data_IF_866209080968
#
_entry.id   IF_866209080968
#
_cell.length_a   1.000
_cell.length_b   1.000
_cell.length_c   1.000
_cell.angle_alpha   90.00
_cell.angle_beta   90.00
_cell.angle_gamma   90.00
#
_symmetry.space_group_name_H-M   'P 1'
#
loop_
_entity.id
_entity.type
_entity.pdbx_description
1 polymer ?
#
# COMPACT_ATOMS: atom_id res chain seq x y z
N UNK A 1 11.73 -32.59 -7.17
CA UNK A 1 12.19 -31.21 -6.35
C UNK A 1 10.79 -30.59 -6.42
N UNK A 2 10.21 -31.49 -5.11
CA UNK A 2 8.47 -30.40 -5.08
C UNK A 2 8.61 -28.81 -4.48
N UNK A 3 8.44 -28.25 -5.59
CA UNK A 3 8.25 -26.41 -5.24
C UNK A 3 7.08 -25.69 -5.75
N UNK A 4 6.08 -26.88 -6.28
CA UNK A 4 4.81 -26.02 -6.88
C UNK A 4 3.76 -26.42 -5.71
N UNK A 5 3.79 -27.21 -5.06
CA UNK A 5 2.77 -27.96 -4.07
C UNK A 5 2.85 -26.36 -2.92
N UNK A 6 3.91 -26.00 -2.37
CA UNK A 6 4.21 -24.70 -1.48
C UNK A 6 3.38 -23.76 -1.97
N UNK A 7 3.48 -23.38 -3.15
CA UNK A 7 3.00 -21.68 -4.21
C UNK A 7 1.52 -21.72 -4.32
N UNK A 8 0.91 -23.02 -4.87
CA UNK A 8 -0.57 -23.58 -4.80
C UNK A 8 -1.07 -23.54 -3.39
N UNK A 9 -0.55 -24.13 -2.57
CA UNK A 9 -0.90 -24.03 -0.87
C UNK A 9 -1.42 -22.66 -0.57
N UNK A 10 -0.20 -21.60 -0.99
CA UNK A 10 -0.05 -20.18 -0.49
C UNK A 10 -1.22 -19.59 -0.91
N UNK A 11 -1.51 -19.78 -2.20
CA UNK A 11 -2.71 -18.99 -3.31
C UNK A 11 -4.09 -19.59 -2.83
N UNK A 12 -4.33 -20.98 -2.22
CA UNK A 12 -5.21 -21.22 -1.65
C UNK A 12 -6.06 -21.08 -1.07
N UNK A 13 -4.50 -20.39 0.12
CA UNK A 13 -4.76 -20.65 1.66
C UNK A 13 -4.92 -18.65 1.67
N UNK A 14 -4.71 -17.90 0.49
CA UNK A 14 -4.78 -16.70 0.16
C UNK A 14 -6.58 -16.00 -0.65
N UNK A 15 -6.97 -17.41 -1.44
CA UNK A 15 -8.27 -17.24 -1.84
C UNK A 15 -8.88 -17.71 -0.50
N UNK A 16 -8.65 -18.52 0.14
CA UNK A 16 -10.01 -18.56 1.25
C UNK A 16 -9.71 -17.68 2.46
N UNK A 17 -8.41 -16.87 2.52
CA UNK A 17 -9.20 -15.53 3.15
C UNK A 17 -9.77 -14.82 2.68
N UNK A 18 -9.50 -14.38 1.46
CA UNK A 18 -10.14 -13.35 0.30
C UNK A 18 -11.83 -13.57 -0.05
N UNK A 19 -12.23 -14.94 -0.01
CA UNK A 19 -13.46 -15.48 0.03
C UNK A 19 -14.28 -15.26 1.72
N UNK A 20 -13.44 -15.78 2.86
CA UNK A 20 -14.00 -15.62 4.20
C UNK A 20 -13.66 -13.77 4.73
N UNK A 21 -13.25 -13.05 4.42
CA UNK A 21 -13.07 -11.73 4.32
C UNK A 21 -14.59 -11.03 3.28
N UNK A 22 -15.25 -11.76 2.58
CA UNK A 22 -16.15 -11.20 2.02
C UNK A 22 -17.29 -11.06 3.22
N UNK A 23 -17.60 -9.57 3.24
CA UNK A 23 -18.05 -9.27 4.95
C UNK A 23 -17.90 -8.73 5.78
N UNK A 24 -16.36 -8.96 5.99
CA UNK A 24 -15.55 -8.74 6.96
C UNK A 24 -15.21 -7.25 7.17
N UNK A 25 -15.51 -6.36 8.17
CA UNK A 25 -14.78 -5.48 8.15
C UNK A 25 -13.29 -4.65 7.85
N UNK A 26 -13.37 -4.15 6.66
CA UNK A 26 -11.65 -4.08 6.29
C UNK A 26 -10.47 -4.09 7.79
N UNK A 27 -10.62 -3.16 8.60
CA UNK A 27 -10.08 -2.93 9.72
C UNK A 27 -9.93 -4.14 10.26
N UNK A 28 -10.62 -5.43 10.14
CA UNK A 28 -10.47 -6.85 11.16
C UNK A 28 -9.80 -7.34 10.48
N UNK A 29 -9.12 -7.17 8.98
CA UNK A 29 -8.49 -7.82 8.11
C UNK A 29 -7.18 -7.78 8.21
N UNK A 30 -6.08 -8.48 8.56
CA UNK A 30 -4.88 -8.99 8.93
C UNK A 30 -3.87 -9.20 7.73
N UNK A 31 -3.07 -8.62 7.11
CA UNK A 31 -2.53 -8.81 5.86
C UNK A 31 -0.81 -8.79 6.47
N UNK A 32 -0.66 -10.18 5.97
CA UNK A 32 1.01 -10.30 6.16
C UNK A 32 1.73 -9.22 5.47
N UNK A 33 3.29 -8.60 5.81
CA UNK A 33 4.11 -8.36 5.05
C UNK A 33 3.87 -8.27 3.41
N UNK A 34 4.38 -9.28 2.87
CA UNK A 34 4.02 -9.97 1.55
C UNK A 34 3.14 -9.03 0.76
N UNK A 35 1.65 -9.73 1.60
CA UNK A 35 0.24 -9.17 0.96
C UNK A 35 0.39 -7.77 0.88
N UNK A 36 0.54 -7.17 2.24
CA UNK A 36 0.64 -5.15 2.04
C UNK A 36 1.65 -5.00 0.81
N UNK A 37 2.47 -5.76 0.57
CA UNK A 37 3.68 -5.38 -0.39
C UNK A 37 2.91 -5.38 -1.57
N UNK A 38 2.33 -6.26 -1.82
CA UNK A 38 1.14 -6.63 -3.41
C UNK A 38 0.11 -5.51 -3.27
N UNK A 39 -0.43 -5.34 -2.51
CA UNK A 39 -1.45 -4.18 -2.71
C UNK A 39 -1.01 -3.22 -2.43
N UNK A 40 0.14 -2.50 -2.54
CA UNK A 40 0.93 -1.56 -2.00
C UNK A 40 1.84 -1.22 -3.64
N UNK A 41 2.09 -2.29 -4.45
CA UNK A 41 2.66 -2.59 -5.64
C UNK A 41 4.30 -1.89 -5.22
N UNK A 42 4.67 -2.40 -4.15
CA UNK A 42 5.79 -2.22 -3.25
C UNK A 42 7.00 -3.30 -3.17
N UNK A 43 8.15 -3.68 -3.80
CA UNK A 43 9.00 -4.38 -3.05
C UNK A 43 8.74 -4.69 -1.51
N UNK A 44 8.97 -6.12 -1.01
CA UNK A 44 8.98 -6.17 0.43
C UNK A 44 10.01 -5.99 1.27
N UNK A 45 11.05 -5.77 -0.09
CA UNK A 45 12.65 -5.08 1.10
C UNK A 45 11.96 -3.59 0.93
N UNK A 46 11.99 -3.12 0.27
CA UNK A 46 11.35 -1.75 0.09
C UNK A 46 10.18 -1.57 1.46
N UNK A 47 8.98 -2.32 2.13
CA UNK A 47 8.18 -2.28 2.82
C UNK A 47 8.94 -2.21 4.21
N UNK A 48 9.78 -3.23 4.18
CA UNK A 48 10.67 -3.62 4.99
C UNK A 48 11.76 -2.39 6.15
N UNK A 49 12.62 -1.84 4.88
CA UNK A 49 12.52 -0.48 4.48
C UNK A 49 12.02 0.49 5.59
N UNK A 50 10.88 0.72 4.91
CA UNK A 50 10.00 1.66 5.62
C UNK A 50 9.71 1.82 7.05
N UNK A 51 9.32 0.36 7.43
CA UNK A 51 9.14 -0.11 8.87
C UNK A 51 10.61 0.07 9.35
N UNK A 52 11.43 0.04 9.03
CA UNK A 52 12.81 0.28 10.07
C UNK A 52 13.09 2.25 9.92
N UNK A 53 12.76 2.51 8.40
CA UNK A 53 13.28 4.23 8.82
C UNK A 53 11.88 5.14 9.25
N UNK A 54 10.94 4.46 9.07
CA UNK A 54 9.82 5.21 9.43
C UNK A 54 8.89 6.11 8.66
N UNK A 55 10.15 6.05 6.76
CA UNK A 55 9.17 6.53 5.95
C UNK A 55 9.22 5.88 4.71
N UNK A 56 8.66 6.04 3.58
CA UNK A 56 8.45 5.35 2.99
C UNK A 56 8.13 6.69 1.34
N UNK A 57 8.38 5.97 0.56
CA UNK A 57 8.57 7.72 -0.68
C UNK A 57 7.56 9.14 -0.05
N UNK A 58 8.61 9.45 0.99
CA UNK A 58 8.60 10.74 0.93
C UNK A 58 7.94 11.09 2.31
N UNK A 59 7.07 9.99 2.45
CA UNK A 59 5.69 10.13 3.69
C UNK A 59 6.02 9.50 4.79
N UNK A 60 5.33 8.95 5.95
CA UNK A 60 5.46 8.18 7.01
C UNK A 60 5.44 7.10 6.55
N UNK A 61 5.90 6.05 6.91
CA UNK A 61 5.66 4.69 6.66
C UNK A 61 3.94 4.10 7.08
N UNK A 62 3.70 2.69 6.58
CA UNK A 62 2.45 2.91 6.64
C UNK A 62 2.20 2.11 8.17
N UNK A 63 1.06 2.27 9.06
CA UNK A 63 0.91 1.69 10.35
C UNK A 63 1.02 0.07 10.06
N UNK A 64 1.43 -0.01 11.05
CA UNK A 64 1.63 -1.84 11.44
C UNK A 64 1.52 -2.11 12.89
N UNK A 65 1.01 -3.55 12.88
CA UNK A 65 0.87 -4.24 14.03
C UNK A 65 1.86 -5.26 14.38
N UNK A 66 2.79 -4.90 15.37
CA UNK A 66 3.10 -5.90 15.89
C UNK A 66 2.44 -6.82 16.80
N UNK A 67 2.90 -8.03 16.58
CA UNK A 67 2.00 -9.06 17.27
C UNK A 67 3.14 -10.25 17.86
N UNK A 68 3.89 -10.22 18.73
CA UNK A 68 4.85 -10.44 19.19
C UNK A 68 5.90 -10.54 18.35
N UNK A 69 6.51 -11.72 17.61
CA UNK A 69 7.52 -11.75 16.57
C UNK A 69 6.85 -11.91 15.33
N UNK A 70 5.82 -11.65 15.04
CA UNK A 70 5.09 -11.32 13.98
C UNK A 70 4.15 -9.76 13.42
N UNK A 71 4.77 -9.18 12.31
CA UNK A 71 4.58 -7.95 11.62
C UNK A 71 2.87 -8.23 10.88
N UNK A 72 2.12 -7.43 10.90
CA UNK A 72 0.93 -7.45 10.12
C UNK A 72 0.38 -5.99 10.22
N UNK A 73 -0.64 -5.83 9.01
CA UNK A 73 -1.20 -4.68 8.59
C UNK A 73 -2.46 -4.85 8.53
N UNK A 74 -3.39 -3.79 8.91
CA UNK A 74 -4.68 -3.93 8.44
C UNK A 74 -5.21 -3.19 7.22
N UNK A 75 -5.87 -4.21 6.55
CA UNK A 75 -6.61 -2.87 4.97
C UNK A 75 -6.62 -2.22 5.20
N UNK A 76 -7.54 -1.39 6.04
CA UNK A 76 -8.18 0.10 6.15
C UNK A 76 -6.62 0.84 6.36
N UNK A 77 -5.72 0.88 7.26
CA UNK A 77 -4.65 1.44 7.42
C UNK A 77 -4.15 1.29 6.06
N UNK A 78 -4.00 0.49 5.30
CA UNK A 78 -3.08 0.50 4.22
C UNK A 78 -3.70 1.17 3.33
N UNK A 79 -5.15 1.06 2.89
CA UNK A 79 -6.05 1.88 1.89
C UNK A 79 -6.05 3.49 2.52
N UNK A 80 -6.56 3.74 3.24
CA UNK A 80 -6.31 5.25 4.15
C UNK A 80 -4.98 5.92 3.91
N UNK A 81 -3.85 5.27 3.99
CA UNK A 81 -2.53 5.66 3.74
C UNK A 81 -2.32 5.77 1.96
N UNK A 82 -2.83 5.17 1.30
CA UNK A 82 -3.18 4.72 -0.08
C UNK A 82 -3.74 6.36 -0.56
N UNK A 83 -4.62 6.38 -0.19
CA UNK A 83 -6.01 7.65 -0.42
C UNK A 83 -5.00 9.05 0.09
N UNK A 84 -4.23 8.74 0.85
CA UNK A 84 -3.49 10.27 1.50
C UNK A 84 -2.15 10.27 0.38
N UNK A 85 -1.56 9.09 0.39
CA UNK A 85 -0.22 9.16 -0.29
C UNK A 85 -1.10 10.09 -2.05
N UNK A 86 -2.28 9.58 -2.21
CA UNK A 86 -2.81 9.88 -3.89
C UNK A 86 -3.39 11.41 -3.51
N UNK A 87 -3.80 11.97 -2.23
CA UNK A 87 -4.23 13.18 -2.02
C UNK A 87 -3.07 13.75 -2.09
N UNK A 88 -1.98 13.65 -1.61
CA UNK A 88 -0.67 14.41 -1.58
C UNK A 88 -0.09 14.71 -3.05
N UNK A 89 -0.08 13.74 -3.75
CA UNK A 89 0.29 13.46 -5.38
C UNK A 89 -0.36 13.97 -6.17
N UNK A 90 -2.06 14.52 -6.23
CA UNK A 90 -2.81 15.38 -6.68
C UNK A 90 -2.47 16.50 -6.49
N UNK A 91 -2.18 17.23 -5.20
CA UNK A 91 -2.15 18.38 -4.75
C UNK A 91 -1.18 18.95 -5.15
N UNK A 92 -0.68 19.05 -6.34
CA UNK A 92 0.63 19.79 -6.93
C UNK A 92 0.13 21.67 -6.70
N UNK A 93 0.87 22.07 -5.45
CA UNK A 93 1.22 23.25 -4.91
C UNK A 93 2.15 24.36 -6.13
N UNK A 94 1.41 24.27 -6.86
CA UNK A 94 2.37 25.09 -8.32
C UNK A 94 2.48 24.98 -9.45
N UNK A 95 1.30 24.55 -10.06
CA UNK A 95 0.73 24.94 -11.80
C UNK A 95 0.27 25.91 -11.59
N UNK A 96 0.82 27.07 -11.36
CA UNK A 96 0.67 28.14 -11.68
C UNK A 96 0.13 27.93 -13.70
N UNK A 97 -1.37 28.11 -13.78
CA UNK A 97 -1.68 28.43 -15.04
C UNK A 97 -0.69 29.36 -15.98
N UNK A 98 0.32 29.02 -17.00
CA UNK A 98 0.80 29.74 -17.68
C UNK A 98 -0.16 30.31 -18.26
N UNK A 99 -0.24 31.85 -18.24
CA UNK A 99 -0.84 32.87 -18.65
C UNK A 99 -0.43 33.07 -20.16
N UNK A 100 -0.56 32.37 -21.20
CA UNK A 100 -0.11 32.48 -22.47
C UNK A 100 -0.77 33.82 -22.96
N UNK A 101 0.45 35.10 -22.63
CA UNK A 101 -0.05 36.57 -23.21
C UNK A 101 -0.15 36.54 -24.32
N UNK A 102 -1.48 36.72 -24.72
CA UNK A 102 -2.49 37.55 -25.82
C UNK A 102 -0.67 38.52 -26.72
N UNK A 103 0.10 37.52 -26.89
CA UNK A 103 0.58 39.10 -28.49
C UNK A 103 -0.87 38.81 -29.46
N UNK A 104 -0.70 40.27 -29.12
CA UNK A 104 -2.06 41.00 -30.05
C UNK A 104 -0.35 41.65 -30.70
N UNK A 105 0.13 41.35 -32.01
CA UNK A 105 0.59 42.75 -32.68
C UNK A 105 -0.25 42.85 -34.03
N UNK A 106 -0.19 44.32 -34.07
CA UNK A 106 -1.34 45.15 -34.94
C UNK A 106 -0.56 45.23 -36.56
#
# INVERSE_FOLDING_TARGET
>A
MTTTSEAEARKARREAIINAAYGIEPSLILLRPSEAADILSVSLSLLANARSTGRMLGRPAPPYLQLDTTVRYRLSDLTEWLETALKDATRTPGAQPVTQGAQAHA
#
